data_IF_603599344465
#
_entry.id   IF_603599344465
#
_cell.length_a   1.000
_cell.length_b   1.000
_cell.length_c   1.000
_cell.angle_alpha   90.00
_cell.angle_beta   90.00
_cell.angle_gamma   90.00
#
_symmetry.space_group_name_H-M   'P 1'
#
loop_
_entity.id
_entity.type
_entity.pdbx_description
1 polymer ?
#
# COMPACT_ATOMS: atom_id res chain seq x y z
N UNK A 1 -57.15 25.96 -27.54
CA UNK A 1 -56.69 25.20 -25.90
C UNK A 1 -55.23 24.36 -26.18
N UNK A 2 -53.93 24.89 -25.55
CA UNK A 2 -53.07 24.25 -25.88
C UNK A 2 -52.37 23.89 -25.10
N UNK A 3 -52.48 22.75 -24.30
CA UNK A 3 -51.71 22.03 -23.02
C UNK A 3 -50.21 22.00 -23.34
N UNK A 4 -49.34 22.79 -22.69
CA UNK A 4 -47.67 22.79 -22.62
C UNK A 4 -47.28 21.69 -21.64
N UNK A 5 -46.88 20.59 -22.02
CA UNK A 5 -46.20 19.85 -21.11
C UNK A 5 -44.51 20.13 -20.94
N UNK A 6 -44.61 20.32 -19.46
CA UNK A 6 -43.23 20.50 -19.30
C UNK A 6 -42.81 19.62 -18.60
N UNK A 7 -41.56 19.10 -19.51
CA UNK A 7 -40.87 17.87 -19.07
C UNK A 7 -40.14 18.12 -18.12
N UNK A 8 -40.49 17.00 -16.88
CA UNK A 8 -39.87 17.06 -15.48
C UNK A 8 -38.15 16.51 -15.83
N UNK A 9 -37.27 17.14 -15.54
CA UNK A 9 -36.17 17.26 -15.79
C UNK A 9 -35.84 16.73 -14.46
N UNK A 10 -35.26 15.37 -14.51
CA UNK A 10 -34.91 14.56 -13.04
C UNK A 10 -33.40 14.80 -13.03
N UNK A 11 -32.89 15.40 -12.66
CA UNK A 11 -31.31 15.09 -11.63
C UNK A 11 -31.15 14.38 -10.93
N UNK A 12 -30.49 13.07 -11.57
CA UNK A 12 -29.79 12.02 -11.15
C UNK A 12 -28.33 12.76 -10.52
N UNK A 13 -28.67 13.18 -9.07
CA UNK A 13 -27.09 13.45 -8.30
C UNK A 13 -26.38 12.44 -8.19
N UNK A 14 -25.50 11.90 -8.99
CA UNK A 14 -24.60 11.23 -8.52
C UNK A 14 -23.64 11.58 -7.81
N UNK A 15 -23.87 11.05 -6.54
CA UNK A 15 -23.02 11.45 -5.65
C UNK A 15 -21.68 11.14 -5.40
N UNK A 16 -20.49 11.47 -4.72
CA UNK A 16 -19.20 11.25 -4.79
C UNK A 16 -19.05 9.81 -4.22
N UNK A 17 -18.76 8.79 -5.37
CA UNK A 17 -18.20 7.71 -5.27
C UNK A 17 -17.08 7.68 -4.15
N UNK A 18 -16.67 7.77 -2.88
CA UNK A 18 -15.98 7.69 -2.19
C UNK A 18 -15.36 6.37 -2.40
N UNK A 19 -13.75 6.58 -2.93
CA UNK A 19 -12.62 6.05 -3.46
C UNK A 19 -12.33 5.14 -2.41
N UNK A 20 -12.61 3.84 -2.09
CA UNK A 20 -11.94 2.52 -0.80
C UNK A 20 -10.58 3.41 -1.11
N UNK A 21 -10.45 3.74 0.35
CA UNK A 21 -8.89 4.15 0.85
C UNK A 21 -7.98 3.15 0.68
N UNK A 22 -8.10 2.02 0.54
CA UNK A 22 -7.89 1.02 0.53
C UNK A 22 -8.18 -0.18 -0.57
N UNK A 23 -6.98 -0.76 -0.52
CA UNK A 23 -7.60 -2.19 -1.50
C UNK A 23 -7.50 -2.95 -1.02
N UNK A 24 -8.63 -3.93 -0.99
CA UNK A 24 -8.69 -5.43 -0.13
C UNK A 24 -7.65 -6.07 -0.88
N UNK A 25 -7.16 -6.67 0.22
CA UNK A 25 -5.90 -7.66 -0.32
C UNK A 25 -5.97 -9.23 -0.47
N UNK A 26 -6.35 -10.17 -1.24
CA UNK A 26 -6.41 -11.80 -0.85
C UNK A 26 -5.01 -12.41 -1.27
N UNK A 27 -4.92 -13.65 -1.18
CA UNK A 27 -3.83 -14.42 -1.30
C UNK A 27 -3.28 -14.39 -2.96
N UNK A 28 -4.40 -14.20 -3.85
CA UNK A 28 -3.54 -13.87 -5.23
C UNK A 28 -3.11 -12.51 -5.09
N UNK A 29 -3.83 -11.72 -4.93
CA UNK A 29 -3.11 -10.20 -4.80
C UNK A 29 -1.65 -10.09 -4.25
N UNK A 30 -1.14 -10.81 -2.62
CA UNK A 30 -0.54 -10.70 -2.47
C UNK A 30 0.59 -11.42 -3.08
N UNK A 31 0.21 -12.79 -3.55
CA UNK A 31 1.31 -13.42 -4.26
C UNK A 31 2.34 -12.43 -5.39
N UNK A 32 1.02 -11.75 -6.44
CA UNK A 32 1.67 -10.74 -7.23
C UNK A 32 2.06 -9.78 -6.72
N UNK A 33 1.74 -9.21 -5.86
CA UNK A 33 2.61 -8.08 -4.87
C UNK A 33 3.91 -8.34 -4.58
N UNK A 34 3.85 -9.45 -4.43
CA UNK A 34 5.47 -10.09 -3.97
C UNK A 34 6.20 -10.45 -4.88
N UNK A 35 5.80 -10.51 -6.17
CA UNK A 35 6.88 -10.93 -7.00
C UNK A 35 7.56 -10.30 -7.95
N UNK A 36 8.57 -10.19 -8.29
CA UNK A 36 9.52 -9.17 -8.43
C UNK A 36 9.33 -8.82 -9.72
N UNK A 37 8.71 -9.77 -11.11
CA UNK A 37 7.80 -9.32 -12.20
C UNK A 37 7.18 -8.68 -12.18
N UNK A 38 6.15 -8.47 -11.08
CA UNK A 38 5.08 -7.46 -11.13
C UNK A 38 5.64 -5.69 -10.90
N UNK A 39 6.94 -5.61 -10.72
CA UNK A 39 7.60 -4.30 -10.71
C UNK A 39 8.56 -3.93 -11.73
N UNK A 40 8.37 -3.21 -12.44
CA UNK A 40 9.29 -2.48 -13.47
C UNK A 40 9.82 -1.15 -13.32
N UNK A 41 9.79 -0.70 -12.15
CA UNK A 41 10.32 0.56 -11.12
C UNK A 41 10.75 -0.02 -9.96
N UNK A 42 11.75 0.50 -9.15
CA UNK A 42 12.33 0.60 -7.24
C UNK A 42 11.12 0.61 -6.94
N UNK A 43 10.45 -0.39 -5.92
CA UNK A 43 9.61 -0.47 -5.50
C UNK A 43 9.60 -0.94 -4.42
N UNK A 44 8.76 -0.38 -3.19
CA UNK A 44 8.81 -0.64 -1.51
C UNK A 44 7.42 -1.30 -0.99
N UNK A 45 7.52 -2.54 -0.85
CA UNK A 45 6.15 -3.04 -0.04
C UNK A 45 6.45 -3.36 1.66
N UNK A 46 5.66 -1.97 2.20
CA UNK A 46 5.97 -1.98 3.61
C UNK A 46 4.93 -2.46 4.21
N UNK A 47 4.96 -3.86 4.98
CA UNK A 47 3.86 -3.96 5.71
C UNK A 47 3.89 -3.18 7.40
N UNK A 48 2.53 -2.69 7.18
CA UNK A 48 2.32 -2.25 8.94
C UNK A 48 1.51 -2.52 9.48
N UNK A 49 0.64 -2.26 11.11
CA UNK A 49 -0.27 -2.10 11.71
C UNK A 49 -0.76 -0.98 12.19
N UNK A 50 -2.21 -0.51 12.95
CA UNK A 50 -2.31 0.65 13.85
C UNK A 50 -1.48 1.01 14.69
N UNK A 51 -0.94 -0.27 15.56
CA UNK A 51 -0.81 -0.46 17.09
C UNK A 51 0.93 -0.30 16.75
N UNK A 52 1.61 -0.63 15.34
CA UNK A 52 3.28 -0.73 15.42
C UNK A 52 3.80 0.53 14.81
N UNK A 53 4.04 0.67 16.37
CA UNK A 53 5.24 2.12 16.62
C UNK A 53 6.43 2.15 15.34
N UNK A 54 7.05 1.12 15.43
CA UNK A 54 8.45 1.08 14.63
C UNK A 54 7.96 1.26 13.07
N UNK A 55 6.73 0.80 12.89
CA UNK A 55 5.93 0.32 11.15
C UNK A 55 6.02 2.65 11.46
N UNK A 56 5.55 3.49 12.18
CA UNK A 56 5.20 4.12 11.62
C UNK A 56 6.72 5.30 11.43
N UNK A 57 8.03 5.15 12.29
CA UNK A 57 9.38 5.22 11.98
C UNK A 57 9.39 4.88 10.29
N UNK A 58 9.49 3.61 9.97
CA UNK A 58 9.67 3.52 8.33
C UNK A 58 8.74 3.89 7.50
N UNK A 59 7.65 4.38 8.04
CA UNK A 59 6.50 5.00 6.72
C UNK A 59 7.25 6.46 6.65
N UNK A 60 7.39 7.35 7.79
CA UNK A 60 8.07 8.35 7.87
C UNK A 60 8.96 8.50 7.09
N UNK A 61 10.42 8.02 7.21
CA UNK A 61 11.67 7.50 6.31
C UNK A 61 10.70 7.25 4.68
N UNK A 62 10.24 6.17 4.76
CA UNK A 62 9.73 6.14 3.15
C UNK A 62 8.98 6.95 2.90
N UNK A 63 8.37 8.56 2.92
CA UNK A 63 7.87 9.33 3.00
C UNK A 63 8.74 10.13 2.61
N UNK A 64 10.25 10.48 3.34
CA UNK A 64 10.96 11.31 2.72
C UNK A 64 11.59 10.73 1.58
N UNK A 65 11.70 9.61 1.60
CA UNK A 65 12.66 9.21 0.42
C UNK A 65 11.69 9.50 -1.22
N UNK A 66 10.31 8.98 -1.02
CA UNK A 66 9.78 9.33 -2.29
C UNK A 66 9.27 10.98 -2.09
N UNK A 67 9.64 12.03 -1.32
CA UNK A 67 9.75 13.66 -2.13
C UNK A 67 10.90 13.81 -2.38
N UNK A 68 12.59 13.12 -2.19
CA UNK A 68 13.48 13.37 -2.86
C UNK A 68 13.62 12.84 -4.20
N UNK A 69 12.71 11.33 -4.36
CA UNK A 69 13.21 10.95 -5.96
C UNK A 69 11.79 10.06 -6.03
N UNK A 70 11.61 10.76 -7.14
CA UNK A 70 10.01 10.19 -7.67
C UNK A 70 9.83 8.88 -8.27
N UNK A 71 11.49 8.39 -8.75
CA UNK A 71 11.38 6.78 -9.61
C UNK A 71 11.34 5.76 -8.11
N UNK A 72 11.15 6.50 -6.95
CA UNK A 72 10.34 5.21 -5.51
C UNK A 72 9.26 5.62 -5.84
N UNK A 73 8.62 4.01 -5.91
CA UNK A 73 7.22 3.82 -5.39
C UNK A 73 7.31 3.18 -4.07
N UNK A 74 6.28 3.21 -3.50
CA UNK A 74 6.12 3.13 -2.03
C UNK A 74 4.62 2.17 -1.95
N UNK A 75 4.22 1.14 -2.08
CA UNK A 75 3.03 0.07 -1.50
C UNK A 75 3.10 0.05 -0.09
N UNK A 76 1.76 0.08 0.43
CA UNK A 76 1.96 0.03 2.03
C UNK A 76 0.66 -1.17 1.86
N UNK A 77 0.45 -1.89 2.95
CA UNK A 77 -0.21 -3.17 3.56
C UNK A 77 -0.27 -2.93 4.92
N UNK A 78 -1.12 -3.12 5.34
CA UNK A 78 -1.93 -2.70 6.53
C UNK A 78 -2.08 -4.76 6.92
N UNK A 79 -1.15 -4.78 7.55
CA UNK A 79 -1.25 -6.15 8.53
C UNK A 79 -2.71 -6.30 9.14
N UNK A 80 -3.86 -6.17 9.22
CA UNK A 80 -5.06 -6.25 9.39
C UNK A 80 -6.16 -5.87 8.45
N UNK A 81 -7.24 -6.01 8.73
CA UNK A 81 -8.32 -5.55 8.07
C UNK A 81 -8.83 -3.96 7.76
N UNK A 82 -9.40 -3.56 6.86
CA UNK A 82 -9.89 -1.91 6.93
C UNK A 82 -10.67 -1.59 8.02
N UNK A 83 -10.64 -0.37 8.53
CA UNK A 83 -10.77 0.16 9.62
C UNK A 83 -11.37 1.28 9.37
N UNK A 84 -11.57 2.54 10.12
CA UNK A 84 -12.34 3.81 9.70
C UNK A 84 -10.73 4.84 10.30
N UNK A 85 -9.97 3.70 10.93
CA UNK A 85 -9.13 4.66 11.73
C UNK A 85 -7.55 4.45 11.14
N UNK A 86 -7.42 3.25 10.06
CA UNK A 86 -6.06 3.07 8.84
C UNK A 86 -6.06 4.01 8.10
N UNK A 87 -6.94 4.90 7.81
CA UNK A 87 -6.68 6.45 6.43
C UNK A 87 -6.54 7.08 7.57
N UNK A 88 -6.95 7.81 8.12
CA UNK A 88 -6.43 8.76 8.92
C UNK A 88 -5.02 8.52 9.78
N UNK A 89 -4.25 7.39 9.46
CA UNK A 89 -3.22 7.20 10.19
C UNK A 89 -2.13 7.17 9.35
N UNK A 90 -2.08 6.79 7.99
CA UNK A 90 -1.71 6.82 6.83
C UNK A 90 -1.38 7.90 5.52
N UNK A 91 -2.36 8.37 5.93
CA UNK A 91 -2.69 10.01 4.78
C UNK A 91 -1.92 10.99 5.06
N UNK A 92 -1.23 11.12 6.17
CA UNK A 92 -0.12 11.91 6.59
C UNK A 92 0.80 12.16 5.85
N UNK A 93 1.61 10.13 5.27
CA UNK A 93 3.06 10.24 5.28
C UNK A 93 2.60 10.35 3.61
N UNK A 94 1.46 10.76 2.99
CA UNK A 94 1.78 11.05 1.43
C UNK A 94 2.28 9.94 0.40
N UNK A 95 2.40 8.62 0.43
CA UNK A 95 2.73 7.65 -0.28
C UNK A 95 2.67 7.34 -1.69
N UNK A 96 3.65 7.34 -2.65
CA UNK A 96 3.16 7.02 -3.95
C UNK A 96 2.89 6.36 -4.71
N UNK A 97 2.40 4.74 -3.54
CA UNK A 97 2.16 4.14 -4.32
C UNK A 97 0.30 3.60 -3.75
N UNK A 98 -0.18 2.61 -4.10
CA UNK A 98 -1.26 2.07 -3.56
C UNK A 98 -1.43 1.80 -1.88
N UNK A 99 -2.35 1.78 -1.29
CA UNK A 99 -2.58 1.22 -0.21
C UNK A 99 -3.76 0.13 -0.39
N UNK A 100 -3.14 -1.40 0.52
CA UNK A 100 -3.97 -2.03 0.86
C UNK A 100 -4.09 -2.63 2.36
N UNK A 101 -5.53 -3.45 2.69
CA UNK A 101 -5.55 -4.01 3.99
C UNK A 101 -5.84 -5.62 3.38
N UNK A 102 -6.05 -6.10 4.79
CA UNK A 102 -6.38 -7.46 4.54
C UNK A 102 -8.01 -7.83 3.84
N UNK A 103 -7.87 -7.93 3.02
CA UNK A 103 -9.38 -8.63 2.56
C UNK A 103 -10.40 -9.86 3.33
N UNK A 104 -11.53 -10.29 3.00
CA UNK A 104 -11.74 -11.51 3.23
C UNK A 104 -11.57 -13.11 3.34
N UNK A 105 -9.94 -12.89 2.59
CA UNK A 105 -9.60 -14.34 2.90
C UNK A 105 -9.20 -14.32 4.90
N UNK A 106 -8.37 -15.91 4.86
CA UNK A 106 -8.16 -15.85 6.38
C UNK A 106 -6.96 -15.45 6.52
N UNK A 107 -6.65 -14.17 7.29
CA UNK A 107 -5.56 -13.40 7.40
C UNK A 107 -4.20 -14.46 7.55
N UNK A 108 -4.15 -15.80 8.24
CA UNK A 108 -2.82 -16.38 8.06
C UNK A 108 -2.82 -16.64 6.99
N UNK A 109 -3.46 -17.03 5.76
CA UNK A 109 -3.43 -17.74 4.44
C UNK A 109 -2.84 -16.48 3.88
N UNK A 110 -3.40 -14.92 4.05
CA UNK A 110 -2.82 -14.07 3.08
C UNK A 110 -1.30 -13.55 3.50
N UNK A 111 -0.82 -13.96 5.33
CA UNK A 111 0.31 -13.87 5.52
C UNK A 111 1.18 -14.75 5.26
N UNK A 112 0.85 -16.17 4.74
CA UNK A 112 1.75 -16.99 4.32
C UNK A 112 2.07 -16.84 2.70
N UNK A 113 0.71 -15.79 2.00
CA UNK A 113 1.18 -15.90 0.67
C UNK A 113 2.26 -14.55 0.56
N UNK A 114 2.40 -13.50 1.60
CA UNK A 114 3.03 -12.73 1.99
C UNK A 114 4.20 -13.57 1.65
N UNK A 115 4.47 -14.01 2.59
CA UNK A 115 5.84 -14.56 2.68
C UNK A 115 5.87 -16.21 3.69
N UNK A 116 5.70 -17.28 3.63
CA UNK A 116 6.06 -18.61 4.21
C UNK A 116 6.64 -18.52 5.18
N UNK A 117 7.89 -17.40 5.43
CA UNK A 117 8.83 -17.74 6.52
C UNK A 117 8.45 -16.71 7.37
N UNK A 118 7.55 -15.88 7.35
CA UNK A 118 6.93 -14.49 8.33
C UNK A 118 6.40 -15.27 9.37
N UNK A 119 6.63 -14.84 10.35
CA UNK A 119 5.88 -15.08 11.83
C UNK A 119 5.26 -14.35 12.28
N UNK A 120 4.98 -12.75 11.31
CA UNK A 120 3.73 -11.70 12.01
C UNK A 120 4.85 -10.57 12.33
N UNK A 121 5.51 -10.73 12.50
CA UNK A 121 6.84 -9.31 13.09
C UNK A 121 6.42 -8.53 12.57
N UNK A 122 6.43 -7.16 12.89
CA UNK A 122 6.15 -6.06 12.16
C UNK A 122 7.16 -4.80 12.78
N UNK A 123 7.59 -3.72 12.18
CA UNK A 123 7.27 -3.51 10.64
C UNK A 123 8.24 -4.65 9.84
N UNK A 124 7.61 -5.09 8.40
CA UNK A 124 8.55 -6.09 7.05
C UNK A 124 8.61 -5.50 6.28
N UNK A 125 9.42 -5.36 5.38
CA UNK A 125 9.71 -4.31 4.17
C UNK A 125 10.30 -4.92 2.82
N UNK A 126 9.70 -5.61 1.86
CA UNK A 126 10.06 -6.00 0.72
C UNK A 126 10.27 -4.65 -0.02
N UNK A 127 11.81 -4.82 -1.00
CA UNK A 127 12.36 -4.00 -1.56
C UNK A 127 12.69 -4.48 -3.31
N UNK A 128 12.23 -3.74 -4.41
CA UNK A 128 12.64 -4.04 -5.42
C UNK A 128 13.04 -3.60 -6.26
N UNK A 129 14.33 -4.13 -6.90
CA UNK A 129 14.69 -2.64 -7.95
C UNK A 129 14.22 -2.18 -9.15
N UNK A 130 13.42 -3.16 -9.42
CA UNK A 130 12.63 -2.90 -10.89
C UNK A 130 12.94 -3.71 -12.34
N UNK A 131 14.03 -4.62 -11.40
CA UNK A 131 14.89 -5.49 -12.46
C UNK A 131 15.08 -6.80 -12.63
N UNK A 132 13.91 -7.28 -11.55
CA UNK A 132 13.98 -8.59 -10.44
C UNK A 132 14.47 -8.81 -9.44
N UNK A 133 15.30 -7.75 -9.02
CA UNK A 133 15.56 -8.31 -7.27
C UNK A 133 15.05 -7.83 -6.41
N UNK A 134 14.68 -8.89 -5.53
CA UNK A 134 14.41 -8.53 -4.16
C UNK A 134 15.16 -8.88 -3.05
N UNK A 135 14.97 -7.79 -2.03
CA UNK A 135 15.09 -8.05 -0.41
C UNK A 135 13.83 -7.96 0.23
N UNK A 136 14.37 -7.94 1.39
CA UNK A 136 13.29 -8.04 2.34
C UNK A 136 13.94 -7.96 3.91
N UNK A 137 13.59 -6.80 4.38
CA UNK A 137 14.24 -6.29 6.25
C UNK A 137 12.84 -6.54 6.98
N UNK A 138 13.05 -7.25 8.23
CA UNK A 138 12.23 -7.03 9.09
C UNK A 138 13.30 -5.99 10.23
N UNK A 139 12.06 -5.45 10.95
CA UNK A 139 12.66 -4.57 11.71
C UNK A 139 12.61 -2.97 10.86
N UNK A 140 13.43 -1.78 11.71
CA UNK A 140 13.36 -0.61 11.26
C UNK A 140 13.96 -0.75 9.97
N UNK A 141 14.18 -0.10 8.80
CA UNK A 141 14.76 0.50 7.67
C UNK A 141 15.66 1.69 7.76
N UNK A 142 16.75 1.64 7.01
CA UNK A 142 17.94 2.69 7.13
C UNK A 142 18.21 3.55 5.27
N UNK A 143 17.55 4.29 5.28
CA UNK A 143 18.20 4.84 3.67
C UNK A 143 19.50 4.34 2.95
N UNK A 144 20.26 4.03 3.68
CA UNK A 144 21.47 2.58 3.06
C UNK A 144 21.09 1.69 2.62
N UNK A 145 20.14 0.91 3.35
CA UNK A 145 19.53 -0.52 2.90
C UNK A 145 18.29 -0.29 1.23
N UNK A 146 17.73 0.73 1.70
CA UNK A 146 17.11 0.98 0.41
C UNK A 146 18.13 1.66 -0.87
N UNK A 147 18.78 2.25 -0.87
CA UNK A 147 19.87 2.79 -1.64
C UNK A 147 20.21 1.11 -2.34
N UNK A 148 20.64 0.59 -1.41
CA UNK A 148 21.64 -0.57 -1.74
C UNK A 148 20.01 -1.60 -2.34
N UNK A 149 19.51 -1.61 -2.04
CA UNK A 149 18.39 -2.62 -2.77
C UNK A 149 17.63 -2.38 -3.84
N UNK A 150 17.91 -0.95 -4.05
CA UNK A 150 16.94 -0.27 -5.06
C UNK A 150 17.93 0.11 -6.14
N UNK A 151 18.91 0.34 -6.27
CA UNK A 151 20.14 1.33 -6.56
C UNK A 151 19.35 2.91 -6.90
N UNK A 152 18.85 3.00 -6.17
CA UNK A 152 18.22 4.55 -5.96
C UNK A 152 19.49 5.30 -4.79
N UNK A 153 19.33 6.74 -4.93
CA UNK A 153 20.33 7.58 -4.15
C UNK A 153 19.21 8.82 -3.98
N UNK A 154 19.48 8.69 -2.04
CA UNK A 154 18.48 9.79 -1.67
C UNK A 154 19.41 11.32 -0.85
#
# INVERSE_FOLDING_TARGET
MIRRFLPLFFLLAAGPLAAADFTPLDRLTAKKLLSPESHQQATIVALWSSDCNYCKKNLKLLSSLTKNNNKLRVITVAAEPESAQLWPMLKPYALSGPSYAYGSDNPEAIAYAIDPKWGGELPRTFLFDGRGGKAVIAGVVSTAAVEKATGLRF
#
